data_IF_130187993030
#
_entry.id   IF_130187993030
#
_cell.length_a   1.000
_cell.length_b   1.000
_cell.length_c   1.000
_cell.angle_alpha   90.00
_cell.angle_beta   90.00
_cell.angle_gamma   90.00
#
_symmetry.space_group_name_H-M   'P 1'
#
loop_
_entity.id
_entity.type
_entity.pdbx_description
1 polymer ?
#
# COMPACT_ATOMS: atom_id res chain seq x y z
N UNK A 1 -12.77 -34.54 -35.87
CA UNK A 1 -13.47 -32.91 -35.40
C UNK A 1 -14.56 -32.52 -34.76
N UNK A 2 -14.30 -32.31 -33.41
CA UNK A 2 -14.34 -31.76 -32.79
C UNK A 2 -13.64 -30.74 -31.21
N UNK A 3 -13.60 -29.31 -31.31
CA UNK A 3 -13.16 -28.65 -31.02
C UNK A 3 -12.98 -28.36 -29.55
N UNK A 4 -11.64 -28.01 -29.07
CA UNK A 4 -11.36 -27.69 -27.76
C UNK A 4 -12.18 -26.17 -27.73
N UNK A 5 -12.33 -25.82 -26.14
CA UNK A 5 -12.93 -24.94 -25.60
C UNK A 5 -12.00 -24.98 -24.12
N UNK A 6 -11.05 -24.95 -24.06
CA UNK A 6 -10.52 -24.62 -22.63
C UNK A 6 -10.73 -23.16 -22.42
N UNK A 7 -11.96 -22.72 -21.70
CA UNK A 7 -12.22 -21.81 -21.42
C UNK A 7 -11.25 -21.29 -20.51
N UNK A 8 -10.38 -20.07 -21.01
CA UNK A 8 -9.34 -19.53 -20.59
C UNK A 8 -10.27 -18.50 -19.40
N UNK A 9 -9.91 -18.88 -17.76
CA UNK A 9 -10.22 -17.95 -16.91
C UNK A 9 -9.55 -16.64 -17.33
N UNK A 10 -10.70 -15.53 -17.76
CA UNK A 10 -9.96 -14.25 -18.16
C UNK A 10 -9.73 -13.60 -16.83
N UNK A 11 -7.89 -14.04 -16.87
CA UNK A 11 -7.15 -13.00 -15.94
C UNK A 11 -7.65 -11.79 -15.69
N UNK A 12 -8.45 -10.89 -14.20
CA UNK A 12 -8.62 -10.23 -14.28
C UNK A 12 -7.26 -9.24 -13.89
N UNK A 13 -6.94 -7.95 -14.95
CA UNK A 13 -6.08 -7.51 -14.20
C UNK A 13 -6.41 -5.95 -14.12
N UNK A 14 -7.36 -5.65 -13.47
CA UNK A 14 -7.92 -4.74 -12.78
C UNK A 14 -7.01 -4.25 -11.51
N UNK A 15 -6.70 -2.97 -11.57
CA UNK A 15 -5.77 -2.26 -10.24
C UNK A 15 -7.09 -2.11 -8.94
N UNK A 16 -6.83 -2.77 -7.77
CA UNK A 16 -7.21 -2.12 -6.79
C UNK A 16 -6.60 -2.38 -5.84
N UNK A 17 -6.94 -1.77 -4.87
CA UNK A 17 -6.05 -1.77 -3.50
C UNK A 17 -6.51 -2.95 -1.99
N UNK A 18 -5.73 -3.20 -1.39
CA UNK A 18 -6.27 -3.89 -0.79
C UNK A 18 -5.71 -3.61 0.92
N UNK A 19 -6.41 -4.06 2.56
CA UNK A 19 -5.63 -3.56 3.55
C UNK A 19 -4.88 -4.22 3.58
N UNK A 20 -3.57 -4.38 4.23
CA UNK A 20 -2.35 -5.27 4.64
C UNK A 20 -3.04 -5.84 6.10
N UNK A 21 -2.89 -7.40 5.83
CA UNK A 21 -2.77 -8.61 7.00
C UNK A 21 -1.91 -9.09 7.35
N UNK A 22 -2.05 -10.14 8.02
CA UNK A 22 -0.56 -11.01 8.20
C UNK A 22 -0.81 -12.16 6.82
N UNK A 23 -2.08 -12.25 6.05
CA UNK A 23 -2.33 -13.25 5.19
C UNK A 23 -1.40 -12.50 4.33
N UNK A 24 -1.34 -11.70 4.02
CA UNK A 24 -0.87 -10.78 2.96
C UNK A 24 0.60 -10.31 2.65
N UNK A 25 0.82 -9.49 3.96
CA UNK A 25 1.94 -8.71 4.17
C UNK A 25 3.30 -9.44 3.85
N UNK A 26 3.31 -10.71 3.52
CA UNK A 26 4.91 -10.99 3.14
C UNK A 26 4.88 -11.22 1.46
N UNK A 27 3.73 -10.78 1.04
CA UNK A 27 3.81 -10.65 -0.27
C UNK A 27 3.87 -8.96 -0.75
N UNK A 28 3.90 -8.18 -0.13
CA UNK A 28 4.02 -6.84 -0.09
C UNK A 28 5.21 -6.94 0.34
N UNK A 29 5.73 -7.03 1.30
CA UNK A 29 7.63 -6.85 2.11
C UNK A 29 8.78 -7.04 1.29
N UNK A 30 8.33 -8.50 -0.14
CA UNK A 30 9.17 -9.41 -0.21
C UNK A 30 9.46 -8.72 -1.90
N UNK A 31 8.06 -7.26 -2.38
CA UNK A 31 8.16 -6.73 -3.86
C UNK A 31 9.61 -5.51 -3.60
N UNK A 32 10.51 -6.10 -4.51
CA UNK A 32 11.79 -5.54 -4.89
C UNK A 32 11.91 -4.59 -5.88
N UNK A 33 11.70 -3.27 -5.28
CA UNK A 33 12.24 -1.95 -6.37
C UNK A 33 13.38 -2.39 -7.10
N UNK A 34 13.55 -1.76 -8.71
CA UNK A 34 14.43 -2.05 -9.52
C UNK A 34 15.52 -1.42 -8.90
N UNK A 35 16.53 -1.71 -9.47
CA UNK A 35 17.93 -1.49 -8.54
C UNK A 35 18.21 0.40 -9.43
N UNK A 36 17.79 0.63 -9.87
CA UNK A 36 17.67 1.95 -10.47
C UNK A 36 16.69 3.14 -9.76
N UNK A 37 15.88 2.68 -9.64
CA UNK A 37 14.65 3.18 -8.51
C UNK A 37 14.85 3.16 -6.83
N UNK A 38 16.03 2.06 -6.19
CA UNK A 38 16.66 1.96 -4.61
C UNK A 38 17.41 3.19 -4.69
N UNK A 39 17.85 4.63 -5.52
CA UNK A 39 18.37 5.31 -4.54
C UNK A 39 17.35 6.51 -4.11
N UNK A 40 15.82 6.80 -5.02
CA UNK A 40 14.81 7.22 -4.63
C UNK A 40 13.34 6.81 -3.86
N UNK A 41 13.52 5.46 -4.23
CA UNK A 41 12.62 4.70 -3.29
C UNK A 41 12.87 3.69 -1.83
N UNK A 42 12.18 4.14 -0.72
CA UNK A 42 12.71 3.22 0.51
C UNK A 42 12.57 1.63 0.03
N UNK A 43 12.97 0.53 0.68
CA UNK A 43 12.85 -0.96 0.41
C UNK A 43 11.32 -0.93 0.99
N UNK A 44 10.40 -1.72 0.77
CA UNK A 44 8.72 -1.95 0.84
C UNK A 44 8.96 -2.27 2.75
N UNK A 45 9.83 -3.18 2.94
CA UNK A 45 10.14 -3.34 4.10
C UNK A 45 10.70 -2.02 5.46
N UNK A 46 11.04 -1.29 4.77
CA UNK A 46 11.72 -0.17 5.45
C UNK A 46 10.04 0.50 5.48
N UNK A 47 9.37 0.74 4.93
CA UNK A 47 8.12 1.46 5.18
C UNK A 47 6.92 0.91 5.74
N UNK A 48 7.03 -0.18 5.58
CA UNK A 48 5.99 -1.55 6.48
C UNK A 48 6.41 -1.01 7.85
N UNK A 49 7.73 -1.27 8.33
CA UNK A 49 8.26 -1.23 9.81
C UNK A 49 8.17 0.39 10.07
N UNK A 50 8.41 1.06 9.23
CA UNK A 50 7.78 2.80 9.96
C UNK A 50 6.44 2.97 9.84
N UNK A 51 5.45 2.27 9.23
CA UNK A 51 4.16 2.25 9.22
C UNK A 51 4.01 2.03 10.80
N UNK A 52 4.40 0.76 11.02
CA UNK A 52 4.06 0.34 12.38
C UNK A 52 4.23 1.10 13.53
N UNK A 53 5.38 1.27 13.34
CA UNK A 53 6.05 2.29 14.52
C UNK A 53 5.02 3.70 14.67
N UNK A 54 5.22 4.10 13.25
CA UNK A 54 4.04 5.53 13.64
C UNK A 54 3.02 5.01 14.34
N UNK A 55 2.84 4.22 13.97
CA UNK A 55 0.61 3.61 14.45
C UNK A 55 1.03 3.46 15.87
N UNK A 56 2.07 2.86 16.56
CA UNK A 56 1.73 2.10 17.41
C UNK A 56 2.74 2.80 18.73
N UNK A 57 3.69 3.59 18.31
CA UNK A 57 5.07 4.23 18.93
C UNK A 57 4.65 5.49 19.22
N UNK A 58 3.84 6.03 17.74
CA UNK A 58 3.80 7.59 17.58
C UNK A 58 2.85 7.86 17.77
N UNK A 59 1.56 7.18 17.93
CA UNK A 59 -0.19 7.60 17.81
C UNK A 59 -0.40 8.07 16.66
N UNK A 60 0.58 8.26 15.62
CA UNK A 60 -0.22 8.91 14.20
C UNK A 60 -0.96 8.11 13.08
N UNK A 61 -1.45 8.56 12.23
CA UNK A 61 -2.53 8.12 11.64
C UNK A 61 -2.16 8.19 10.41
N UNK A 62 -1.57 7.02 10.45
CA UNK A 62 -1.28 6.15 8.77
C UNK A 62 -1.61 4.80 8.41
N UNK A 63 -2.38 5.14 6.55
CA UNK A 63 -3.18 2.90 6.35
C UNK A 63 -2.31 3.20 5.35
N UNK A 64 -1.01 1.77 5.61
CA UNK A 64 -0.47 1.09 4.23
C UNK A 64 -1.70 0.45 3.51
N UNK A 65 -1.77 0.66 2.36
CA UNK A 65 -2.50 -0.68 1.46
C UNK A 65 -1.08 -0.90 0.06
N UNK A 66 -1.91 -2.45 0.45
CA UNK A 66 -0.99 -3.42 -0.43
C UNK A 66 -1.88 -2.83 -2.31
N UNK A 67 -1.40 -2.78 -2.78
CA UNK A 67 -1.58 -2.31 -4.96
C UNK A 67 -1.62 -3.68 -5.18
N UNK A 68 -2.53 -4.32 -5.86
CA UNK A 68 -2.85 -5.43 -6.87
C UNK A 68 -3.02 -5.38 -8.40
N UNK A 69 -2.67 -6.32 -9.28
CA UNK A 69 -3.34 -6.37 -10.66
C UNK A 69 -3.96 -8.20 -10.65
N UNK A 70 -5.22 -8.07 -10.11
CA UNK A 70 -6.12 -8.93 -10.02
C UNK A 70 -5.81 -9.66 -9.13
N UNK A 71 -5.18 -10.94 -8.96
CA UNK A 71 -4.14 -11.47 -7.40
C UNK A 71 -2.91 -11.62 -7.41
N UNK A 72 -2.16 -10.81 -7.94
CA UNK A 72 -0.90 -10.44 -8.41
C UNK A 72 -0.31 -8.92 -7.25
N UNK A 73 0.62 -8.86 -6.29
CA UNK A 73 0.49 -7.78 -5.69
C UNK A 73 2.19 -7.39 -6.48
N UNK A 74 1.53 -5.85 -6.61
CA UNK A 74 2.32 -4.96 -7.54
C UNK A 74 3.09 -3.88 -6.80
N UNK A 75 2.53 -3.54 -5.46
CA UNK A 75 3.06 -2.07 -5.55
C UNK A 75 2.45 -1.86 -3.63
N UNK A 76 2.94 -1.16 -3.28
CA UNK A 76 2.44 -0.27 -1.76
C UNK A 76 2.28 1.23 -2.17
N UNK A 77 0.92 1.54 -0.85
CA UNK A 77 0.82 3.31 -0.86
C UNK A 77 0.50 2.96 0.58
N UNK A 78 1.21 4.34 1.20
CA UNK A 78 1.05 4.43 2.73
C UNK A 78 0.33 6.11 2.67
N UNK A 79 -0.85 6.16 3.23
CA UNK A 79 -1.16 7.21 3.58
C UNK A 79 -1.49 7.70 4.89
N UNK A 80 -0.57 9.10 5.45
CA UNK A 80 -0.58 9.25 6.09
C UNK A 80 -1.67 10.43 6.07
N UNK A 81 -2.66 10.30 7.24
CA UNK A 81 -3.73 11.60 7.45
C UNK A 81 -3.81 12.47 8.87
N UNK A 82 -3.40 13.63 8.80
CA UNK A 82 -3.81 13.99 10.40
C UNK A 82 -5.23 14.66 10.23
N UNK A 83 -5.61 14.10 11.77
CA UNK A 83 -6.84 14.84 12.12
C UNK A 83 -6.16 15.60 12.81
N UNK A 84 -6.18 17.29 12.27
CA UNK A 84 -6.29 18.07 12.93
C UNK A 84 -7.41 18.95 13.32
N UNK A 85 -7.01 19.01 14.77
CA UNK A 85 -8.34 19.81 15.25
C UNK A 85 -8.14 21.31 14.68
N UNK A 86 -9.68 21.32 13.73
CA UNK A 86 -9.85 22.22 13.39
C UNK A 86 -10.46 23.00 14.80
N UNK A 87 -9.52 23.57 15.34
CA UNK A 87 -10.28 24.20 16.72
C UNK A 87 -10.70 25.48 16.54
N UNK A 88 -10.81 25.49 14.96
CA UNK A 88 -11.74 26.91 15.02
C UNK A 88 -11.16 28.22 15.22
N UNK A 89 -9.76 28.42 15.76
CA UNK A 89 -9.51 29.45 16.35
C UNK A 89 -9.16 30.53 14.92
N UNK A 90 -10.02 30.84 14.35
CA UNK A 90 -9.38 32.41 13.31
C UNK A 90 -7.90 32.86 13.88
N UNK A 91 -6.67 32.82 13.32
CA UNK A 91 -5.34 33.68 13.41
C UNK A 91 -6.28 35.45 14.21
N UNK A 92 -5.80 35.50 15.29
CA UNK A 92 -6.58 37.06 15.43
C UNK A 92 -5.26 38.30 14.78
N UNK A 93 -5.68 38.68 14.09
CA UNK A 93 -5.23 39.64 13.74
C UNK A 93 -5.28 40.41 14.13
N UNK A 94 -3.80 40.74 14.98
CA UNK A 94 -3.46 41.99 15.53
C UNK A 94 -2.49 42.65 14.70
#
# INVERSE_FOLDING_TARGET
MSNNKKTKEAVDESLHFEKITWDNFEAIINLHVKKEQQNYVARNKDSLVHACVCMTSEGKQVAPLGIYKGKKPVGFIMIGYDVGEDDGTEPSAD
#
